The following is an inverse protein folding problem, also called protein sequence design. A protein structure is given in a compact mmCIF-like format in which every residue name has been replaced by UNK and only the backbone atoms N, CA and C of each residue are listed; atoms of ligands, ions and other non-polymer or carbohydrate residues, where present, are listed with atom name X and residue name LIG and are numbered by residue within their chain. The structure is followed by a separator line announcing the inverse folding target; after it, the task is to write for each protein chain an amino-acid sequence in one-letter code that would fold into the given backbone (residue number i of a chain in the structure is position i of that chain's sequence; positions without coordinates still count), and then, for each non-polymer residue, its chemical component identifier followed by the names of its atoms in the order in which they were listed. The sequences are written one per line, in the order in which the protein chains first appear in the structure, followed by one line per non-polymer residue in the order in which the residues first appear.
data_IF_091803345988
#
_entry.id   IF_091803345988
#
_cell.length_a   1.000
_cell.length_b   1.000
_cell.length_c   1.000
_cell.angle_alpha   90.00
_cell.angle_beta   90.00
_cell.angle_gamma   90.00
#
_symmetry.space_group_name_H-M   'P 1'
#
loop_
_entity.id
_entity.type
_entity.pdbx_description
1 polymer ?
#
# COMPACT_ATOMS: atom_id res chain seq x y z
N UNK A 1 -20.79 5.84 -5.35
CA UNK A 1 -19.70 6.50 -4.72
C UNK A 1 -18.43 5.71 -5.28
N UNK A 2 -16.81 6.07 -5.19
CA UNK A 2 -15.87 5.46 -4.89
C UNK A 2 -15.56 4.56 -2.96
N UNK A 3 -15.27 3.35 -2.87
CA UNK A 3 -15.42 3.23 -1.21
C UNK A 3 -14.41 3.76 -0.62
N UNK A 4 -14.80 3.97 0.45
CA UNK A 4 -14.04 4.66 1.47
C UNK A 4 -12.66 3.90 2.12
N UNK A 5 -11.63 4.22 2.31
CA UNK A 5 -10.35 3.06 2.91
C UNK A 5 -10.45 4.11 3.97
N UNK A 6 -10.40 3.19 5.33
CA UNK A 6 -9.66 3.42 6.42
C UNK A 6 -8.47 2.73 6.75
N UNK A 7 -7.44 3.74 8.30
CA UNK A 7 -6.47 3.32 8.22
C UNK A 7 -6.63 2.66 9.25
N UNK A 8 -6.22 0.91 9.63
CA UNK A 8 -6.94 0.19 11.04
C UNK A 8 -6.03 0.77 12.30
N UNK A 9 -6.25 1.00 13.55
CA UNK A 9 -4.99 1.02 14.52
C UNK A 9 -3.83 0.24 14.35
N UNK A 10 -4.20 -1.38 13.63
CA UNK A 10 -3.50 -2.42 13.65
C UNK A 10 -2.13 -1.82 12.67
N UNK A 11 -2.91 -1.57 11.15
CA UNK A 11 -1.64 -0.73 10.33
C UNK A 11 -1.54 0.09 10.37
N UNK A 12 -1.77 1.31 11.50
CA UNK A 12 -1.30 2.09 11.98
C UNK A 12 0.11 2.21 12.83
N UNK A 13 0.09 1.25 13.84
CA UNK A 13 1.19 0.77 13.97
C UNK A 13 1.89 -0.06 13.72
N UNK A 14 1.77 -0.76 12.87
CA UNK A 14 2.62 -1.78 11.89
C UNK A 14 3.39 -0.02 11.08
N UNK A 15 2.96 0.42 10.50
CA UNK A 15 3.55 1.43 9.36
C UNK A 15 4.35 2.12 10.77
N UNK A 16 3.82 2.89 11.74
CA UNK A 16 4.91 3.60 13.22
C UNK A 16 6.27 2.81 13.63
N UNK A 17 5.77 1.53 13.70
CA UNK A 17 6.95 0.54 14.71
C UNK A 17 7.93 0.28 13.96
N UNK A 18 7.44 -0.47 12.47
CA UNK A 18 8.08 -1.17 11.46
C UNK A 18 8.71 -0.57 10.29
N UNK A 19 8.39 0.59 10.39
CA UNK A 19 8.37 1.37 9.10
C UNK A 19 8.63 2.99 9.67
N UNK A 20 9.78 3.27 11.07
CA UNK A 20 9.40 4.91 11.44
C UNK A 20 10.09 5.85 10.74
N UNK A 21 11.28 5.52 10.07
CA UNK A 21 11.98 5.84 8.97
C UNK A 21 10.81 6.83 7.96
N UNK A 22 10.06 6.28 7.24
CA UNK A 22 8.89 5.95 6.40
C UNK A 22 7.73 6.60 6.49
N UNK A 23 7.13 6.81 8.23
CA UNK A 23 5.88 7.03 8.69
C UNK A 23 5.68 8.29 7.64
N UNK A 24 6.06 9.44 8.33
CA UNK A 24 5.29 10.57 7.83
C UNK A 24 5.27 10.62 6.14
N UNK A 25 6.07 9.94 5.50
CA UNK A 25 5.99 10.41 4.32
C UNK A 25 4.79 9.34 3.76
N UNK A 26 4.42 8.42 4.90
CA UNK A 26 3.61 7.31 3.76
C UNK A 26 2.39 7.34 4.39
N UNK A 27 2.20 8.48 5.53
CA UNK A 27 0.87 9.18 5.86
C UNK A 27 0.29 10.10 5.54
N UNK A 28 1.33 10.97 4.69
CA UNK A 28 0.79 11.89 4.17
C UNK A 28 1.03 11.46 2.17
N UNK A 29 1.28 10.41 2.19
CA UNK A 29 1.02 10.05 0.48
C UNK A 29 -0.35 9.23 0.32
N UNK A 30 -0.45 8.33 1.68
CA UNK A 30 -1.95 7.53 1.60
C UNK A 30 -3.00 7.81 1.26
N UNK A 31 -3.37 9.42 1.03
CA UNK A 31 -4.38 9.45 0.45
C UNK A 31 -4.75 9.63 -1.12
N UNK A 32 -3.56 10.06 -1.88
CA UNK A 32 -2.92 10.13 -3.02
C UNK A 32 -2.90 9.10 -3.85
N UNK A 33 -2.26 8.18 -3.17
CA UNK A 33 -1.82 6.17 -3.21
C UNK A 33 -3.18 5.74 -3.35
N UNK A 34 -4.20 5.98 -2.44
CA UNK A 34 -5.43 5.81 -2.61
C UNK A 34 -6.23 6.20 -3.65
N UNK A 35 -6.60 7.29 -4.02
CA UNK A 35 -6.92 8.08 -5.59
C UNK A 35 -6.68 7.89 -6.40
N UNK A 36 -5.49 8.01 -6.96
CA UNK A 36 -4.92 7.81 -7.74
C UNK A 36 -3.60 6.77 -8.29
N UNK A 37 -3.62 5.60 -7.90
CA UNK A 37 -2.59 4.77 -7.94
C UNK A 37 -2.02 4.47 -9.28
N UNK A 38 -0.56 4.40 -9.76
CA UNK A 38 0.22 4.55 -10.60
C UNK A 38 0.21 2.77 -11.07
N UNK A 39 0.35 1.58 -10.04
CA UNK A 39 0.19 0.62 -10.28
C UNK A 39 -0.94 -0.46 -9.04
N UNK A 40 -1.39 -1.48 -9.82
CA UNK A 40 -1.98 -2.39 -8.67
C UNK A 40 -1.50 -3.64 -8.56
N UNK A 41 -1.37 -4.36 -7.36
CA UNK A 41 -0.31 -5.44 -7.41
C UNK A 41 -1.21 -6.72 -6.59
N UNK A 42 -0.71 -8.16 -6.39
CA UNK A 42 -1.35 -8.67 -5.47
C UNK A 42 -0.39 -9.84 -5.19
N UNK A 43 0.07 -10.21 -4.00
CA UNK A 43 1.08 -11.09 -3.36
C UNK A 43 0.17 -13.05 -3.35
N UNK A 44 0.92 -13.68 -3.81
CA UNK A 44 0.06 -14.72 -4.22
C UNK A 44 -0.04 -15.80 -2.33
N UNK A 45 0.93 -14.69 -1.32
CA UNK A 45 0.85 -15.17 0.01
C UNK A 45 -0.35 -14.47 0.97
N UNK A 46 -0.44 -13.65 0.35
CA UNK A 46 -1.78 -12.67 0.68
C UNK A 46 -2.58 -12.74 -0.14
N UNK A 47 -3.77 -13.72 0.01
CA UNK A 47 -4.32 -13.75 -1.41
C UNK A 47 -5.73 -13.08 -1.01
N UNK A 48 -5.86 -12.54 0.43
CA UNK A 48 -7.09 -11.71 0.93
C UNK A 48 -6.92 -10.07 0.95
N UNK A 49 -5.48 -9.93 0.04
CA UNK A 49 -5.49 -8.29 0.02
C UNK A 49 -5.14 -8.06 -1.70
N UNK A 50 -4.98 -6.78 -1.87
CA UNK A 50 -3.91 -6.55 -2.81
C UNK A 50 -3.51 -5.41 -2.55
N UNK A 51 -2.44 -4.44 -3.27
CA UNK A 51 -1.52 -3.53 -2.91
C UNK A 51 -2.05 -2.09 -4.61
N UNK A 52 -1.68 -1.26 -3.92
CA UNK A 52 -1.54 -0.39 -4.88
C UNK A 52 -0.06 0.65 -4.64
N UNK A 53 0.37 0.93 -5.88
CA UNK A 53 1.49 1.50 -5.31
C UNK A 53 1.73 2.80 -6.56
N UNK A 54 2.62 3.67 -5.97
CA UNK A 54 2.83 5.06 -6.85
C UNK A 54 4.29 5.32 -6.80
N UNK A 55 5.36 5.66 -7.71
CA UNK A 55 6.43 6.56 -7.96
C UNK A 55 6.72 7.48 -6.80
N UNK A 56 6.95 7.09 -5.52
CA UNK A 56 7.34 8.40 -5.14
C UNK A 56 8.42 7.86 -3.94
N UNK A 57 9.42 8.87 -3.90
CA UNK A 57 10.57 8.87 -2.97
C UNK A 57 10.39 8.84 -1.41
N UNK A 58 10.65 7.76 -1.29
CA UNK A 58 10.54 7.88 0.38
C UNK A 58 11.59 7.55 0.75
N UNK A 59 12.23 8.23 2.74
CA UNK A 59 13.43 7.96 3.37
C UNK A 59 14.47 6.33 2.72
N UNK A 60 13.40 5.19 2.46
CA UNK A 60 14.06 3.94 2.57
C UNK A 60 13.18 3.38 0.67
N UNK A 61 12.71 3.70 0.37
CA UNK A 61 12.50 3.17 -1.01
C UNK A 61 12.29 3.99 -2.19
N UNK A 62 11.79 4.07 -3.60
CA UNK A 62 11.62 4.59 -4.75
C UNK A 62 9.72 4.84 -5.11
N UNK A 63 9.48 3.99 -4.02
CA UNK A 63 7.96 3.81 -4.43
C UNK A 63 7.24 3.93 -3.19
N UNK A 64 6.05 4.51 -2.75
CA UNK A 64 4.96 4.44 -1.85
C UNK A 64 3.89 2.91 -2.29
N UNK A 65 3.88 2.38 -1.22
CA UNK A 65 3.53 0.99 -1.51
C UNK A 65 1.92 1.23 -0.13
N UNK A 66 0.79 0.71 -0.52
CA UNK A 66 -0.09 0.31 0.37
C UNK A 66 -1.29 -0.87 0.08
N UNK A 67 -1.04 -1.23 1.08
CA UNK A 67 -1.65 -2.83 1.10
C UNK A 67 -3.34 -3.04 1.64
N UNK A 68 -4.01 -3.32 0.79
CA UNK A 68 -5.59 -3.08 1.45
C UNK A 68 -6.35 -4.29 1.08
N UNK A 69 -7.13 -4.93 2.41
CA UNK A 69 -7.52 -5.93 2.13
C UNK A 69 -9.14 -5.83 1.60
N UNK A 70 -9.62 -6.79 1.06
CA UNK A 70 -10.98 -7.47 0.02
C UNK A 70 -12.00 -7.00 0.86
N UNK A 71 -11.58 -6.97 1.87
CA UNK A 71 -13.37 -7.26 3.14
C UNK A 71 -13.73 -5.80 3.32
N UNK A 72 -14.64 -5.38 3.18
CA UNK A 72 -15.14 -4.36 3.98
C UNK A 72 -15.64 -4.76 5.02
N UNK A 73 -14.99 -4.04 5.96
CA UNK A 73 -15.86 -3.55 7.19
C UNK A 73 -17.04 -3.14 7.26
N UNK A 74 -17.55 -3.56 8.68
CA UNK A 74 -19.16 -3.50 9.07
C UNK A 74 -19.42 -2.19 8.36
N UNK A 75 -18.54 -0.94 8.46
CA UNK A 75 -19.48 0.06 8.24
C UNK A 75 -19.32 0.17 6.72
N UNK A 76 -18.66 -0.93 6.33
CA UNK A 76 -18.71 -0.62 4.80
C UNK A 76 -17.70 0.35 4.14
N UNK A 77 -16.17 -0.28 4.83
CA UNK A 77 -14.92 0.35 4.52
C UNK A 77 -14.09 -0.58 3.90
N UNK A 78 -12.89 -0.44 3.12
CA UNK A 78 -11.94 -1.15 3.11
C UNK A 78 -11.14 -0.44 4.30
N UNK A 79 -10.11 -1.69 4.31
CA UNK A 79 -9.35 -1.64 5.45
C UNK A 79 -7.30 -1.47 4.67
N UNK A 80 -6.76 -0.58 4.86
CA UNK A 80 -5.72 -0.22 5.17
C UNK A 80 -4.76 -1.42 6.49
N UNK A 81 -3.87 -2.28 5.54
CA UNK A 81 -3.32 -3.42 6.46
C UNK A 81 -2.02 -3.03 6.51
N UNK A 82 -1.51 -2.30 5.56
CA UNK A 82 0.28 -1.66 5.56
C UNK A 82 0.46 -0.80 4.94
N UNK A 83 1.55 -0.36 5.12
CA UNK A 83 2.23 0.66 3.87
C UNK A 83 3.36 1.12 3.88
N UNK A 84 3.64 0.96 3.21
CA UNK A 84 5.49 1.27 3.38
C UNK A 84 6.64 1.60 1.98
N UNK A 85 7.62 2.09 1.78
CA UNK A 85 8.68 2.33 0.74
C UNK A 85 9.23 1.20 0.52
N UNK A 86 8.89 1.03 -0.79
CA UNK A 86 9.69 0.07 -1.74
C UNK A 86 10.93 0.04 -2.73
N UNK A 87 11.57 -0.51 -1.80
CA UNK A 87 12.94 -0.06 -3.21
C UNK A 87 12.80 -0.63 -4.36
N UNK A 88 13.52 0.29 -5.82
CA UNK A 88 13.02 -0.24 -6.76
C UNK A 88 13.26 -1.92 -7.79
N UNK A 89 14.34 -2.39 -7.13
CA UNK A 89 14.82 -3.96 -7.48
C UNK A 89 13.35 -4.69 -6.62
N UNK A 90 12.68 -4.53 -5.49
CA UNK A 90 11.52 -4.84 -5.22
C UNK A 90 10.22 -4.78 -6.23
N UNK A 91 10.29 -3.52 -6.26
CA UNK A 91 9.57 -3.57 -7.67
C UNK A 91 9.72 -3.87 -8.62
N UNK A 92 10.85 -4.16 -9.93
CA UNK A 92 10.97 -4.36 -10.41
C UNK A 92 11.01 -6.12 -10.58
N UNK A 93 10.72 -6.29 -9.83
CA UNK A 93 11.02 -8.42 -9.21
C UNK A 93 9.46 -8.85 -9.17
N UNK A 94 8.20 -7.77 -8.60
CA UNK A 94 7.13 -7.98 -8.71
C UNK A 94 6.68 -8.09 -9.85
N UNK A 95 7.10 -6.94 -10.75
CA UNK A 95 6.79 -6.53 -12.32
C UNK A 95 7.08 -7.91 -12.87
N UNK A 96 7.90 -8.49 -13.02
CA UNK A 96 8.79 -10.15 -13.63
C UNK A 96 8.25 -11.26 -13.41
N UNK A 97 7.57 -10.97 -11.48
CA UNK A 97 6.72 -12.17 -11.63
C UNK A 97 5.24 -12.02 -11.88
N UNK A 98 5.19 -11.08 -12.59
CA UNK A 98 3.52 -10.76 -13.08
C UNK A 98 2.33 -10.42 -11.87
N UNK A 99 3.28 -10.14 -10.84
CA UNK A 99 2.31 -9.55 -9.34
C UNK A 99 1.70 -8.03 -9.32
N UNK A 100 2.47 -7.32 -10.08
CA UNK A 100 2.54 -5.92 -10.05
C UNK A 100 1.87 -5.32 -11.70
N UNK A 101 1.29 -4.75 -11.91
CA UNK A 101 0.56 -4.06 -13.18
C UNK A 101 0.18 -2.54 -13.44
N UNK A 102 0.05 -1.67 -14.37
CA UNK A 102 0.33 -0.86 -14.62
C UNK A 102 -1.24 -0.64 -14.25
N UNK A 103 -1.96 0.48 -13.81
CA UNK A 103 -3.60 1.18 -14.04
C UNK A 103 -3.42 1.67 -15.38
#
# INVERSE_FOLDING_TARGET
MPGSVTVSKAAHAHIAIDHPLEYADIMAALPGLIANPAFIGQDPKHPHAFYLLDALQTAVGSFAMVAIGFSLSPGGTYQVKSAYGLKAYQFTSRVKAGRVVAL
#
